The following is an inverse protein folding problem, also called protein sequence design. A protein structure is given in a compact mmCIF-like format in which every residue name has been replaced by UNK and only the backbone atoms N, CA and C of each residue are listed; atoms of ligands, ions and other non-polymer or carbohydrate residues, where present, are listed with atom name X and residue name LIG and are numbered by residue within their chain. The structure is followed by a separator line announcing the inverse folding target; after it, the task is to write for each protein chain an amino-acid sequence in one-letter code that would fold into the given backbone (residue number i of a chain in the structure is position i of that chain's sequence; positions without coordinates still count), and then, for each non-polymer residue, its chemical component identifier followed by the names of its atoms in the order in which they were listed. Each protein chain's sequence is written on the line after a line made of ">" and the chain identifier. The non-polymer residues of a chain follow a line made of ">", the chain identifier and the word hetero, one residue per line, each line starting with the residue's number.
data_IF_977236603444
#
_entry.id   IF_977236603444
#
_cell.length_a   1.000
_cell.length_b   1.000
_cell.length_c   1.000
_cell.angle_alpha   90.00
_cell.angle_beta   90.00
_cell.angle_gamma   90.00
#
_symmetry.space_group_name_H-M   'P 1'
#
loop_
_entity.id
_entity.type
_entity.pdbx_description
1 polymer ?
#
# COMPACT_ATOMS: atom_id res chain seq x y z
N UNK A 1 -0.60 8.21 -17.28
CA UNK A 1 -0.43 6.57 -16.71
C UNK A 1 -1.60 5.40 -17.63
N UNK A 2 -1.14 4.29 -18.22
CA UNK A 2 -2.11 3.75 -18.79
C UNK A 2 -2.74 2.74 -17.86
N UNK A 3 -4.07 2.06 -18.11
CA UNK A 3 -4.52 0.83 -17.39
C UNK A 3 -3.28 -0.21 -16.96
N UNK A 4 -2.28 -0.84 -17.83
CA UNK A 4 -1.76 -1.85 -17.94
C UNK A 4 -0.09 -1.41 -16.93
N UNK A 5 -0.19 0.36 -16.77
CA UNK A 5 0.81 0.70 -16.35
C UNK A 5 0.42 0.74 -14.78
N UNK A 6 -0.65 0.97 -14.42
CA UNK A 6 -1.09 0.86 -12.96
C UNK A 6 -0.93 -0.69 -12.51
N UNK A 7 -1.28 -1.30 -13.45
CA UNK A 7 -1.62 -3.06 -12.98
C UNK A 7 0.10 -3.12 -12.62
N UNK A 8 0.93 -3.03 -13.58
CA UNK A 8 2.77 -3.63 -13.73
C UNK A 8 2.94 -2.70 -12.29
N UNK A 9 2.37 -1.60 -11.59
CA UNK A 9 2.89 -1.20 -10.66
C UNK A 9 1.99 -1.49 -9.39
N UNK A 10 1.24 -1.94 -9.24
CA UNK A 10 0.22 -2.79 -7.95
C UNK A 10 1.13 -4.09 -8.20
N UNK A 11 1.65 -4.53 -8.89
CA UNK A 11 2.30 -6.15 -8.68
C UNK A 11 3.57 -5.84 -8.08
N UNK A 12 4.41 -4.32 -8.65
CA UNK A 12 5.58 -4.31 -7.89
C UNK A 12 5.52 -3.42 -6.82
N UNK A 13 4.16 -3.26 -6.53
CA UNK A 13 4.33 -2.71 -4.99
C UNK A 13 4.10 -4.02 -4.05
N UNK A 14 3.27 -5.04 -4.27
CA UNK A 14 3.06 -5.99 -3.87
C UNK A 14 4.42 -7.13 -3.63
N UNK A 15 5.39 -7.16 -4.63
CA UNK A 15 6.84 -7.78 -4.56
C UNK A 15 7.66 -6.86 -3.72
N UNK A 16 7.56 -5.37 -3.39
CA UNK A 16 8.15 -4.21 -2.64
C UNK A 16 7.71 -4.72 -1.04
N UNK A 17 6.05 -4.75 -0.91
CA UNK A 17 5.32 -5.33 0.36
C UNK A 17 6.11 -6.47 0.69
N UNK A 18 6.32 -7.73 0.28
CA UNK A 18 6.70 -9.12 0.41
C UNK A 18 8.65 -8.73 0.68
N UNK A 19 8.97 -8.49 0.24
CA UNK A 19 10.59 -8.39 0.38
C UNK A 19 11.35 -7.07 1.73
N UNK A 20 10.36 -6.24 2.05
CA UNK A 20 10.23 -5.21 2.62
C UNK A 20 10.14 -5.65 3.91
N UNK A 21 10.94 -4.90 5.32
CA UNK A 21 10.86 -5.58 6.35
C UNK A 21 9.75 -4.46 7.08
N UNK A 22 9.56 -5.48 8.26
CA UNK A 22 7.89 -4.29 8.55
C UNK A 22 7.72 -3.18 9.12
N UNK A 23 9.32 -2.65 9.46
CA UNK A 23 9.50 -1.33 10.27
C UNK A 23 9.95 -0.30 8.82
N UNK A 24 10.12 -0.73 7.79
CA UNK A 24 10.11 0.02 6.19
C UNK A 24 8.91 -0.28 5.22
N UNK A 25 8.30 -1.12 5.94
CA UNK A 25 6.77 -1.14 4.81
C UNK A 25 6.05 -0.53 4.61
N UNK A 26 5.71 0.94 6.02
CA UNK A 26 4.97 1.90 5.88
C UNK A 26 5.45 2.92 5.06
N UNK A 27 6.96 3.04 4.69
CA UNK A 27 7.42 4.05 3.79
C UNK A 27 6.56 3.44 1.91
N UNK A 28 5.95 2.51 2.14
CA UNK A 28 5.23 1.96 0.78
C UNK A 28 3.23 2.79 0.94
N UNK A 29 3.31 3.04 1.78
CA UNK A 29 1.99 3.41 2.24
C UNK A 29 1.83 4.29 1.49
N UNK A 30 2.65 5.34 1.13
CA UNK A 30 1.53 6.62 0.56
C UNK A 30 1.72 6.35 -0.92
N UNK A 31 2.70 5.36 -1.76
CA UNK A 31 2.53 5.08 -2.94
C UNK A 31 1.70 4.00 -3.33
N UNK A 32 1.32 2.89 -2.47
CA UNK A 32 0.19 2.06 -2.52
C UNK A 32 -1.07 3.15 -2.29
N UNK A 33 -1.64 4.54 -1.35
CA UNK A 33 -2.83 4.76 -2.00
C UNK A 33 -3.19 5.29 -3.02
N UNK A 34 -1.80 5.87 -3.58
CA UNK A 34 -1.82 7.13 -5.16
C UNK A 34 -2.38 5.37 -5.90
N UNK A 35 -1.65 4.50 -5.84
CA UNK A 35 -2.12 3.77 -7.13
C UNK A 35 -3.83 3.29 -6.83
N UNK A 36 -4.17 2.91 -5.54
CA UNK A 36 -5.80 2.77 -5.19
C UNK A 36 -6.34 3.96 -5.71
N UNK A 37 -6.08 5.49 -5.59
CA UNK A 37 -7.05 6.24 -5.62
C UNK A 37 -6.93 6.31 -7.10
N UNK A 38 -5.72 6.41 -8.03
CA UNK A 38 -5.70 6.41 -9.36
C UNK A 38 -6.61 5.49 -9.72
N UNK A 39 -6.63 3.87 -9.41
CA UNK A 39 -7.26 3.07 -10.06
C UNK A 39 -9.14 3.44 -9.88
N UNK A 40 -9.32 3.82 -8.57
CA UNK A 40 -10.77 4.16 -8.40
C UNK A 40 -11.18 5.22 -9.07
N UNK A 41 -10.26 6.54 -9.00
CA UNK A 41 -10.26 7.41 -10.22
C UNK A 41 -10.77 7.31 -11.64
N UNK A 42 -10.03 5.83 -12.23
CA UNK A 42 -9.93 5.67 -13.61
C UNK A 42 -11.41 4.29 -14.09
N UNK A 43 -12.20 4.61 -12.88
CA UNK A 43 -13.11 3.06 -12.37
C UNK A 43 -12.07 1.42 -12.89
N UNK A 44 -10.95 1.81 -12.31
CA UNK A 44 -10.89 0.26 -12.38
C UNK A 44 -11.12 -0.56 -11.51
N UNK A 45 -11.08 -1.94 -11.65
CA UNK A 45 -10.96 -2.58 -10.42
C UNK A 45 -9.87 -2.84 -9.48
N UNK A 46 -9.85 -2.34 -8.25
CA UNK A 46 -8.68 -2.36 -7.63
C UNK A 46 -8.24 -3.94 -6.95
N UNK A 47 -7.27 -4.52 -7.37
CA UNK A 47 -6.83 -5.83 -7.19
C UNK A 47 -6.99 -6.27 -5.17
N UNK A 48 -7.48 -7.26 -5.29
CA UNK A 48 -7.53 -8.03 -3.66
C UNK A 48 -6.33 -7.51 -3.08
N UNK A 49 -5.35 -8.22 -3.84
CA UNK A 49 -4.17 -8.20 -3.03
C UNK A 49 -3.69 -6.73 -2.52
N UNK A 50 -3.47 -6.09 -3.42
CA UNK A 50 -3.32 -4.30 -3.23
C UNK A 50 -4.00 -3.80 -1.69
N UNK A 51 -5.30 -4.03 -1.85
CA UNK A 51 -6.43 -3.85 -0.89
C UNK A 51 -5.36 -4.69 0.34
N UNK A 52 -5.56 -5.63 0.82
CA UNK A 52 -4.79 -6.52 1.62
C UNK A 52 -3.57 -6.19 2.62
N UNK A 53 -2.72 -5.30 1.08
CA UNK A 53 -1.54 -4.65 1.29
C UNK A 53 -1.92 -2.88 2.15
N UNK A 54 -2.91 -2.45 1.84
CA UNK A 54 -3.54 -1.12 2.15
C UNK A 54 -3.79 -1.63 3.59
N UNK A 55 -4.97 -2.28 3.87
CA UNK A 55 -5.29 -2.86 5.38
C UNK A 55 -4.00 -3.06 6.13
N UNK A 56 -3.09 -3.95 6.07
CA UNK A 56 -1.61 -4.41 7.13
C UNK A 56 -1.17 -3.22 6.75
N UNK A 57 -0.90 -2.05 6.57
CA UNK A 57 -0.32 -1.00 6.09
C UNK A 57 -0.61 -0.04 7.13
N UNK A 58 -2.41 0.11 6.89
CA UNK A 58 -2.96 0.37 7.98
C UNK A 58 -3.24 0.15 9.75
N UNK A 59 -3.10 -1.09 9.59
CA UNK A 59 -2.64 -1.76 11.08
C UNK A 59 -1.58 -1.55 11.36
N UNK A 60 -0.34 -1.92 10.43
CA UNK A 60 1.42 -1.47 11.34
C UNK A 60 1.07 -0.37 11.50
N UNK A 61 0.66 1.11 10.59
CA UNK A 61 0.50 2.32 11.12
C UNK A 61 0.04 2.70 12.36
N UNK A 62 -1.31 1.93 12.83
CA UNK A 62 -1.80 2.40 14.20
C UNK A 62 -0.80 1.41 15.09
N UNK A 63 -0.13 0.60 15.39
CA UNK A 63 1.06 0.26 16.44
C UNK A 63 1.61 0.89 16.40
N UNK A 64 2.95 1.53 15.15
CA UNK A 64 3.87 2.54 15.23
C UNK A 64 3.01 3.87 16.26
N UNK A 65 1.78 4.00 15.68
CA UNK A 65 1.98 5.04 16.19
C UNK A 65 1.29 5.10 18.01
N UNK A 66 0.75 3.58 18.56
CA UNK A 66 0.46 3.85 20.03
C UNK A 66 1.82 3.17 20.79
N UNK A 67 3.67 2.81 20.37
CA UNK A 67 4.50 2.65 20.50
C UNK A 67 5.10 3.92 20.63
N UNK A 68 4.99 4.96 19.97
CA UNK A 68 5.38 6.22 20.29
C UNK A 68 5.12 7.40 21.16
N UNK A 69 3.54 6.84 22.00
CA UNK A 69 3.34 7.12 23.22
C UNK A 69 3.68 7.64 23.99
N UNK A 70 4.58 8.88 24.57
CA UNK A 70 5.28 9.33 25.62
C UNK A 70 4.28 8.99 27.01
N UNK A 71 4.81 8.14 27.96
CA UNK A 71 4.02 7.80 28.88
C UNK A 71 3.96 9.10 30.01
#
# INVERSE_FOLDING_TARGET
>A
MTTHDLKAKAAHLEQMFENTQPEDRLKLRPEVQRVIQTLAAHHQPIPLRLRQIERKLEEEAFDDMFENMPV
#
